data_IF_151868699921
#
_entry.id   IF_151868699921
#
_cell.length_a   1.000
_cell.length_b   1.000
_cell.length_c   1.000
_cell.angle_alpha   90.00
_cell.angle_beta   90.00
_cell.angle_gamma   90.00
#
_symmetry.space_group_name_H-M   'P 1'
#
loop_
_entity.id
_entity.type
_entity.pdbx_description
1 polymer ?
#
# COMPACT_ATOMS: atom_id res chain seq x y z
N UNK A 1 -5.70 17.17 3.89
CA UNK A 1 -5.17 16.52 2.37
C UNK A 1 -5.09 14.97 2.67
N UNK A 2 -5.52 14.50 1.93
CA UNK A 2 -5.31 12.99 2.40
C UNK A 2 -4.07 12.82 1.90
N UNK A 3 -3.36 11.74 3.22
CA UNK A 3 -2.05 11.31 2.03
C UNK A 3 -1.60 10.30 1.02
N UNK A 4 -2.57 9.65 1.00
CA UNK A 4 -2.95 8.47 -0.12
C UNK A 4 -2.90 9.46 -1.68
N UNK A 5 -2.97 10.42 -1.72
CA UNK A 5 -3.16 11.18 -3.50
C UNK A 5 -2.18 11.04 -3.85
N UNK A 6 -0.99 10.69 -3.66
CA UNK A 6 0.41 10.32 -4.80
C UNK A 6 0.50 8.65 -4.79
N UNK A 7 -0.41 7.41 -4.32
CA UNK A 7 -0.40 6.45 -4.24
C UNK A 7 -1.61 5.70 -4.79
N UNK A 8 -1.26 4.74 -5.44
CA UNK A 8 -2.20 3.90 -5.99
C UNK A 8 -1.77 2.19 -5.70
N UNK A 9 -2.71 1.39 -5.55
CA UNK A 9 -2.99 -0.17 -5.73
C UNK A 9 -3.15 -0.95 -6.52
N UNK A 10 -2.16 -2.18 -7.18
CA UNK A 10 -2.35 -3.02 -8.22
C UNK A 10 -2.27 -4.05 -7.75
N UNK A 11 -3.14 -5.21 -7.82
CA UNK A 11 -3.76 -6.78 -7.59
C UNK A 11 -2.65 -6.98 -8.41
N UNK A 12 -1.77 -7.90 -7.12
CA UNK A 12 -0.53 -8.69 -7.74
C UNK A 12 -0.96 -10.32 -7.70
N UNK A 13 -0.63 -11.12 -8.19
CA UNK A 13 -0.58 -12.60 -8.67
C UNK A 13 -1.74 -13.27 -7.63
N UNK A 14 -1.10 -12.65 -6.26
CA UNK A 14 -1.62 -13.59 -5.40
C UNK A 14 -2.96 -13.08 -4.58
N UNK A 15 -3.35 -12.35 -5.07
CA UNK A 15 -4.69 -10.95 -5.41
C UNK A 15 -4.47 -10.39 -3.87
N UNK A 16 -3.57 -9.71 -3.65
CA UNK A 16 -3.03 -8.96 -2.72
C UNK A 16 -2.48 -7.41 -3.36
N UNK A 17 -2.57 -6.58 -3.12
CA UNK A 17 -2.28 -5.48 -3.38
C UNK A 17 -1.33 -4.60 -3.31
N UNK A 18 -0.58 -4.04 -3.90
CA UNK A 18 1.05 -3.80 -4.11
C UNK A 18 0.91 -2.15 -3.77
N UNK A 19 1.14 -1.18 -3.04
CA UNK A 19 0.87 0.20 -3.08
C UNK A 19 2.69 0.70 -3.80
N UNK A 20 1.74 1.68 -4.72
CA UNK A 20 2.92 1.91 -5.88
C UNK A 20 2.89 3.73 -5.63
N UNK A 21 3.48 4.16 -5.84
CA UNK A 21 3.64 5.77 -6.25
C UNK A 21 3.09 5.82 -7.87
N UNK A 22 2.19 6.86 -7.96
CA UNK A 22 1.90 7.55 -9.14
C UNK A 22 2.49 7.93 -10.18
N UNK A 23 3.64 8.34 -10.06
CA UNK A 23 4.84 8.78 -10.85
C UNK A 23 5.33 7.89 -11.81
N UNK A 24 5.90 7.10 -10.87
CA UNK A 24 6.55 6.25 -11.77
C UNK A 24 6.48 4.21 -11.63
N UNK A 25 5.16 4.34 -10.85
CA UNK A 25 5.02 3.01 -10.73
C UNK A 25 6.26 2.10 -9.65
N UNK A 26 7.00 3.12 -8.84
CA UNK A 26 7.95 2.46 -7.52
C UNK A 26 6.91 1.76 -6.47
N UNK A 27 7.49 1.18 -5.94
CA UNK A 27 6.88 0.23 -4.74
C UNK A 27 7.11 1.28 -3.23
N UNK A 28 5.70 1.68 -3.06
CA UNK A 28 6.06 2.58 -1.63
C UNK A 28 6.57 1.25 -0.29
N UNK A 29 7.44 2.05 0.19
CA UNK A 29 8.22 1.20 1.16
C UNK A 29 7.40 1.91 2.61
N UNK A 30 7.34 2.51 2.38
CA UNK A 30 6.84 3.58 4.48
C UNK A 30 5.71 4.36 3.70
N UNK A 31 4.53 4.10 4.57
CA UNK A 31 3.15 4.97 5.02
C UNK A 31 3.13 5.57 6.23
N UNK A 32 2.75 7.04 6.17
CA UNK A 32 2.92 7.21 7.94
C UNK A 32 1.51 7.80 8.11
N UNK A 33 1.54 7.61 9.09
CA UNK A 33 -0.44 7.87 9.71
C UNK A 33 -1.26 7.58 9.02
N UNK A 34 -1.24 5.51 8.80
CA UNK A 34 -2.04 4.91 8.49
C UNK A 34 -1.83 3.80 8.85
N UNK A 35 -3.01 3.04 9.96
CA UNK A 35 -3.48 2.74 10.55
C UNK A 35 -3.83 1.06 9.39
N UNK A 36 -2.42 0.17 8.93
CA UNK A 36 -2.74 -1.09 7.99
C UNK A 36 -1.09 -1.71 8.36
N UNK A 37 -0.98 -2.79 8.24
CA UNK A 37 -0.37 -4.06 8.28
C UNK A 37 0.01 -4.37 6.64
N UNK A 38 1.26 -4.53 6.63
CA UNK A 38 1.36 -5.35 5.29
C UNK A 38 1.40 -7.04 5.60
N UNK A 39 0.74 -7.66 4.14
CA UNK A 39 0.54 -8.96 4.31
C UNK A 39 1.88 -9.88 4.69
N UNK A 40 1.84 -10.13 5.74
CA UNK A 40 3.23 -11.33 6.10
C UNK A 40 3.92 -10.26 6.95
N UNK A 41 4.04 -9.28 7.40
CA UNK A 41 4.54 -8.21 8.24
C UNK A 41 3.79 -8.35 9.83
N UNK A 42 4.90 -7.84 10.88
CA UNK A 42 4.34 -8.01 11.97
C UNK A 42 4.46 -6.27 12.11
N UNK A 43 5.25 -5.50 11.44
CA UNK A 43 5.26 -3.55 11.28
C UNK A 43 4.11 -3.47 10.67
N UNK A 44 3.87 -2.35 11.03
CA UNK A 44 2.40 -1.38 10.03
C UNK A 44 3.40 -0.87 9.38
N UNK A 45 2.64 -0.62 8.49
CA UNK A 45 3.08 0.75 7.13
C UNK A 45 3.84 1.43 7.38
N UNK A 46 3.80 2.06 8.72
CA UNK A 46 4.38 3.62 9.17
C UNK A 46 6.26 2.90 9.21
N UNK A 47 6.46 1.92 9.66
CA UNK A 47 7.76 1.43 9.30
C UNK A 47 8.34 1.32 7.85
N UNK A 48 9.64 1.30 7.35
CA UNK A 48 10.09 1.02 6.57
C UNK A 48 10.06 -0.38 5.68
N UNK A 49 9.69 -0.60 4.69
CA UNK A 49 9.61 -2.03 4.31
C UNK A 49 10.78 -2.34 2.86
N UNK A 50 11.37 -2.25 2.69
CA UNK A 50 12.78 -2.30 1.48
C UNK A 50 12.12 -3.28 0.05
N UNK A 51 11.40 -4.41 0.38
CA UNK A 51 10.63 -4.83 -0.67
C UNK A 51 9.64 -4.68 -1.05
N UNK A 52 8.71 -3.41 -0.51
CA UNK A 52 7.47 -2.83 -0.65
C UNK A 52 6.52 -3.12 0.15
N UNK A 53 5.15 -2.50 0.42
CA UNK A 53 4.01 -2.62 1.24
C UNK A 53 3.26 -3.42 -0.13
N UNK A 54 2.56 -4.40 0.54
CA UNK A 54 1.13 -5.06 -0.04
C UNK A 54 0.54 -5.10 1.10
N UNK A 55 -0.71 -4.96 0.30
CA UNK A 55 -2.01 -5.04 1.37
C UNK A 55 -3.22 -5.58 1.30
N UNK A 56 -3.92 -5.98 1.92
CA UNK A 56 -4.76 -6.86 1.80
C UNK A 56 -6.06 -5.50 0.46
N UNK A 57 -6.86 -6.61 -0.22
CA UNK A 57 -7.73 -5.52 -0.74
C UNK A 57 -8.73 -4.80 0.34
N UNK A 58 -9.19 -5.56 0.74
CA UNK A 58 -10.08 -4.77 2.87
C UNK A 58 -8.88 -3.56 3.05
N UNK A 59 -7.77 -3.81 3.43
CA UNK A 59 -7.15 -2.62 4.23
C UNK A 59 -6.95 -1.94 3.40
N UNK A 60 -6.64 -2.15 1.69
CA UNK A 60 -6.63 -1.09 0.63
C UNK A 60 -7.61 -0.40 0.56
N UNK A 61 -8.70 -0.97 0.74
CA UNK A 61 -10.29 0.00 0.41
C UNK A 61 -10.23 0.44 1.58
N UNK A 62 -10.26 0.32 3.13
CA UNK A 62 -10.48 0.54 4.25
C UNK A 62 -9.77 2.18 4.56
N UNK A 63 -8.58 1.99 4.15
CA UNK A 63 -7.56 2.90 3.63
C UNK A 63 -7.97 4.50 2.29
N UNK A 64 -8.78 4.16 1.93
CA UNK A 64 -9.69 4.33 0.48
C UNK A 64 -8.06 4.54 -0.12
N UNK A 65 -7.07 3.42 -0.56
CA UNK A 65 -6.48 3.63 -1.78
C UNK A 65 -6.77 3.02 -3.08
N UNK A 66 -6.70 3.79 -4.26
CA UNK A 66 -7.39 3.72 -5.35
C UNK A 66 -6.62 2.57 -6.35
N UNK A 67 -7.42 1.54 -6.51
CA UNK A 67 -7.08 0.21 -7.29
C UNK A 67 -7.53 0.35 -8.75
N UNK A 68 -6.04 -0.04 -9.12
CA UNK A 68 -6.12 0.19 -10.48
C UNK A 68 -7.12 -1.39 -11.20
N UNK A 69 -7.86 -1.19 -11.85
CA UNK A 69 -8.60 -1.98 -12.94
C UNK A 69 -8.14 -3.22 -13.53
#
# INVERSE_FOLDING_TARGET
MSAVTNMFGRINAAGNVNVLHIEDGSAITRMKDIDAWPVGSSLSVDWEHPEGIELTIEDAERIGLIIEK
#
